data_IF_611335364757
#
_entry.id   IF_611335364757
#
_cell.length_a   1.000
_cell.length_b   1.000
_cell.length_c   1.000
_cell.angle_alpha   90.00
_cell.angle_beta   90.00
_cell.angle_gamma   90.00
#
_symmetry.space_group_name_H-M   'P 1'
#
loop_
_entity.id
_entity.type
_entity.pdbx_description
1 polymer ?
#
# COMPACT_ATOMS: atom_id res chain seq x y z
N UNK A 1 2.19 -5.53 -9.12
CA UNK A 1 2.13 -4.78 -10.85
C UNK A 1 2.74 -3.84 -9.80
N UNK A 2 3.75 -3.47 -10.48
CA UNK A 2 4.48 -2.01 -10.62
C UNK A 2 3.85 -1.20 -11.55
N UNK A 3 4.07 -0.04 -11.90
CA UNK A 3 3.36 0.84 -12.68
C UNK A 3 4.45 2.24 -12.56
N UNK A 4 4.83 2.97 -13.49
CA UNK A 4 5.62 4.36 -13.52
C UNK A 4 4.72 5.65 -13.19
N UNK A 5 5.30 6.14 -12.83
CA UNK A 5 5.03 7.70 -12.26
C UNK A 5 4.91 9.00 -13.51
N UNK A 6 6.39 8.60 -14.18
CA UNK A 6 6.20 9.87 -15.84
C UNK A 6 5.58 8.94 -17.07
N UNK A 7 5.74 7.89 -16.89
CA UNK A 7 5.36 7.17 -18.32
C UNK A 7 4.39 6.24 -18.25
N UNK A 8 3.76 5.93 -19.35
CA UNK A 8 2.59 4.83 -19.74
C UNK A 8 3.25 3.71 -19.53
N UNK A 9 3.96 2.65 -18.83
CA UNK A 9 4.57 1.54 -18.52
C UNK A 9 4.01 0.87 -17.08
N UNK A 10 3.68 -0.65 -17.32
CA UNK A 10 3.28 -1.67 -16.02
C UNK A 10 3.96 -2.63 -16.11
N UNK A 11 3.95 -3.61 -15.21
CA UNK A 11 4.52 -4.73 -15.20
C UNK A 11 3.80 -5.41 -14.40
N UNK A 12 3.44 -7.00 -14.43
CA UNK A 12 3.25 -7.68 -13.22
C UNK A 12 4.31 -8.33 -12.89
N UNK A 13 4.65 -8.55 -11.24
CA UNK A 13 6.15 -8.49 -10.79
C UNK A 13 6.25 -9.94 -10.19
N UNK A 14 4.62 -10.29 -9.64
CA UNK A 14 4.64 -11.07 -8.89
C UNK A 14 2.58 -11.82 -8.38
N UNK A 15 2.76 -12.70 -8.05
CA UNK A 15 1.31 -13.55 -8.34
C UNK A 15 1.16 -15.07 -7.35
N UNK A 16 0.26 -14.33 -6.42
CA UNK A 16 -0.11 -15.23 -5.51
C UNK A 16 -1.43 -16.21 -5.24
N UNK A 17 -1.70 -17.31 -5.48
CA UNK A 17 -2.86 -17.90 -5.10
C UNK A 17 -3.25 -17.57 -3.72
N UNK A 18 -4.51 -17.11 -3.22
CA UNK A 18 -4.87 -16.91 -1.51
C UNK A 18 -6.07 -17.64 -1.55
N UNK A 19 -5.56 -18.64 0.29
CA UNK A 19 -6.92 -19.14 0.52
C UNK A 19 -8.20 -17.89 0.75
N UNK A 20 -9.38 -18.69 0.70
CA UNK A 20 -10.32 -18.28 1.53
C UNK A 20 -9.87 -16.67 2.37
N UNK A 21 -9.16 -16.81 3.38
CA UNK A 21 -9.11 -16.22 4.64
C UNK A 21 -7.50 -15.71 4.74
N UNK A 22 -6.61 -14.42 4.87
CA UNK A 22 -5.58 -14.26 4.35
C UNK A 22 -4.62 -13.44 5.71
N UNK A 23 -4.36 -13.62 6.64
CA UNK A 23 -2.91 -12.71 7.30
C UNK A 23 -2.83 -11.84 6.47
N UNK A 24 -3.12 -10.40 6.69
CA UNK A 24 -2.34 -8.85 5.72
C UNK A 24 -1.11 -9.33 6.39
N UNK A 25 -0.83 -9.58 7.54
CA UNK A 25 0.48 -9.61 8.00
C UNK A 25 1.78 -10.09 7.15
N UNK A 26 1.32 -11.21 6.43
CA UNK A 26 1.80 -11.83 5.60
C UNK A 26 2.54 -11.31 4.12
N UNK A 27 1.69 -10.18 3.88
CA UNK A 27 1.99 -8.96 2.40
C UNK A 27 2.93 -8.19 2.59
N UNK A 28 3.56 -8.44 4.50
CA UNK A 28 4.68 -7.20 4.26
C UNK A 28 5.99 -7.86 3.88
N UNK A 29 6.18 -9.30 3.78
CA UNK A 29 7.58 -9.48 3.54
C UNK A 29 7.57 -10.00 2.33
N UNK A 30 6.98 -10.11 1.54
CA UNK A 30 6.58 -10.24 0.13
C UNK A 30 6.49 -8.74 -0.19
N UNK A 31 6.20 -7.94 0.17
CA UNK A 31 6.18 -6.75 -0.80
C UNK A 31 7.65 -5.98 -0.27
N UNK A 32 8.35 -6.48 0.89
CA UNK A 32 9.52 -5.89 0.97
C UNK A 32 10.50 -6.32 -0.09
N UNK A 33 10.19 -7.37 -0.44
CA UNK A 33 11.14 -8.99 -1.09
C UNK A 33 11.35 -8.28 -2.56
N UNK A 34 10.21 -7.92 -2.60
CA UNK A 34 9.46 -7.41 -4.44
C UNK A 34 9.94 -5.82 -4.32
N UNK A 35 10.44 -4.98 -3.09
CA UNK A 35 11.09 -3.52 -3.36
C UNK A 35 12.67 -3.49 -3.37
N UNK A 36 13.07 -4.80 -2.30
CA UNK A 36 14.54 -4.98 -2.94
C UNK A 36 14.58 -5.79 -4.51
N UNK A 37 13.87 -6.37 -4.60
CA UNK A 37 14.53 -6.70 -5.89
C UNK A 37 14.68 -5.43 -7.39
N UNK A 38 13.01 -4.78 -7.07
CA UNK A 38 12.88 -3.54 -8.12
C UNK A 38 14.22 -2.41 -7.62
N UNK A 39 14.57 -2.55 -6.59
CA UNK A 39 15.40 -1.25 -6.49
C UNK A 39 16.84 -1.89 -6.68
N UNK A 40 17.14 -3.16 -6.71
CA UNK A 40 17.92 -3.66 -7.16
C UNK A 40 18.36 -3.12 -8.37
N UNK A 41 17.75 -3.62 -9.28
CA UNK A 41 17.91 -3.34 -10.72
C UNK A 41 17.89 -1.76 -11.22
N UNK A 42 17.76 -0.97 -10.08
CA UNK A 42 17.53 0.82 -10.51
C UNK A 42 16.51 1.19 -10.77
N UNK A 43 15.21 0.76 -10.77
CA UNK A 43 14.08 1.64 -10.74
C UNK A 43 13.54 1.57 -8.86
N UNK A 44 13.54 2.85 -8.67
CA UNK A 44 13.14 3.48 -7.52
C UNK A 44 11.64 3.83 -7.04
N UNK A 45 10.93 2.91 -6.31
CA UNK A 45 9.73 2.54 -5.62
C UNK A 45 9.51 3.97 -4.32
N UNK A 46 8.77 4.11 -4.90
CA UNK A 46 8.22 5.72 -3.96
C UNK A 46 6.76 5.34 -3.33
N UNK A 47 5.88 4.58 -3.74
CA UNK A 47 4.33 4.44 -3.23
C UNK A 47 3.99 3.14 -3.50
N UNK A 48 3.43 2.85 -2.34
CA UNK A 48 2.71 1.29 -2.18
C UNK A 48 1.01 1.89 -2.72
N UNK A 49 -0.04 1.49 -3.38
CA UNK A 49 -0.79 2.05 -4.06
C UNK A 49 -1.79 0.33 -3.48
N UNK A 50 -3.00 0.62 -2.59
CA UNK A 50 -4.07 -0.38 -2.63
C UNK A 50 -5.29 -0.08 -2.03
N UNK A 51 -6.21 -0.86 -2.17
CA UNK A 51 -7.58 -0.63 -1.78
C UNK A 51 -7.55 -0.61 -0.22
N UNK A 52 -8.68 -0.06 0.47
CA UNK A 52 -8.96 -0.05 1.94
C UNK A 52 -9.47 -1.36 2.59
N UNK A 53 -9.32 -2.66 2.11
CA UNK A 53 -10.03 -3.61 2.54
C UNK A 53 -9.10 -4.41 3.38
N UNK A 54 -9.77 -5.16 4.50
CA UNK A 54 -9.26 -5.36 6.06
C UNK A 54 -7.94 -5.80 6.00
N UNK A 55 -7.53 -6.82 4.73
CA UNK A 55 -5.99 -7.36 4.64
C UNK A 55 -4.98 -7.03 4.19
N UNK A 56 -5.29 -5.57 3.56
CA UNK A 56 -4.66 -4.38 3.32
C UNK A 56 -4.19 -3.67 4.07
N UNK A 57 -5.26 -2.76 4.99
CA UNK A 57 -5.32 -2.23 6.29
C UNK A 57 -4.07 -2.72 6.79
N UNK A 58 -4.17 -4.04 7.76
CA UNK A 58 -3.61 -5.17 8.47
C UNK A 58 -2.06 -4.87 7.83
N UNK A 59 -2.20 -4.90 6.80
CA UNK A 59 -0.54 -4.89 6.37
C UNK A 59 -0.07 -3.52 6.64
N UNK A 60 -0.22 -2.59 5.81
CA UNK A 60 -0.50 -0.98 6.15
C UNK A 60 0.00 -1.02 7.68
N UNK A 61 -0.75 -1.71 8.84
CA UNK A 61 -0.64 -1.19 10.16
C UNK A 61 1.02 -1.94 10.39
N UNK A 62 1.27 -3.50 9.80
CA UNK A 62 2.29 -4.50 10.03
C UNK A 62 3.62 -3.41 9.31
N UNK A 63 3.57 -2.52 8.27
CA UNK A 63 4.35 -1.26 7.92
C UNK A 63 4.93 -0.48 8.47
N UNK A 64 4.34 -0.07 9.64
CA UNK A 64 4.73 0.98 10.76
C UNK A 64 3.26 2.14 10.96
N UNK A 65 2.23 1.21 11.44
CA UNK A 65 1.02 1.53 12.06
C UNK A 65 0.01 2.71 10.66
N UNK A 66 0.39 2.84 9.28
CA UNK A 66 0.23 3.31 8.43
C UNK A 66 -1.91 3.69 8.97
N UNK A 67 -1.97 5.03 8.83
CA UNK A 67 -3.25 5.25 9.33
C UNK A 67 -3.36 6.54 10.15
N UNK A 68 -4.84 6.88 10.66
CA UNK A 68 -5.53 7.65 11.36
C UNK A 68 -6.00 7.28 12.25
N UNK A 69 -6.47 7.41 13.39
CA UNK A 69 -7.01 8.03 14.53
C UNK A 69 -7.89 8.95 15.23
N UNK A 70 -9.06 9.06 15.27
CA UNK A 70 -9.36 10.24 16.42
C UNK A 70 -8.34 11.15 16.90
N UNK A 71 -7.73 10.76 17.43
CA UNK A 71 -6.49 11.03 18.41
C UNK A 71 -5.19 11.35 18.12
N UNK A 72 -5.02 10.73 16.63
CA UNK A 72 -3.32 10.89 16.27
C UNK A 72 -3.31 11.24 15.20
N UNK A 73 -1.98 11.64 15.01
CA UNK A 73 -1.64 12.35 14.15
C UNK A 73 -1.78 11.19 12.15
N UNK A 74 -1.84 12.06 11.28
CA UNK A 74 -2.07 11.19 10.14
C UNK A 74 -0.61 10.54 9.41
N UNK A 75 -0.21 9.37 9.60
CA UNK A 75 0.49 8.41 9.14
C UNK A 75 0.34 7.70 7.62
N UNK A 76 0.86 8.72 6.79
CA UNK A 76 0.82 7.72 5.89
C UNK A 76 2.06 7.68 4.92
N UNK A 77 3.15 7.86 5.81
CA UNK A 77 4.69 7.27 5.06
C UNK A 77 5.34 6.44 6.42
N UNK A 78 6.33 6.35 5.70
CA UNK A 78 7.61 5.12 6.51
C UNK A 78 9.16 5.57 5.59
N UNK A 79 10.15 5.44 6.50
CA UNK A 79 11.58 5.39 6.00
C UNK A 79 11.57 4.33 5.00
N UNK A 80 12.00 4.52 3.75
CA UNK A 80 12.02 3.66 2.57
C UNK A 80 13.08 2.78 2.94
N UNK A 81 12.47 1.17 2.63
CA UNK A 81 13.11 -0.40 3.54
C UNK A 81 15.08 -0.09 2.77
N UNK A 82 15.07 0.57 1.57
CA UNK A 82 16.64 0.21 0.76
C UNK A 82 17.43 1.70 1.08
N UNK A 83 16.47 2.73 1.42
CA UNK A 83 17.45 3.68 1.99
C UNK A 83 16.42 4.74 2.37
N UNK A 84 17.45 4.80 3.48
CA UNK A 84 16.63 5.59 4.51
C UNK A 84 16.38 7.40 4.56
N UNK A 85 16.85 7.92 3.47
CA UNK A 85 16.58 8.95 2.93
C UNK A 85 15.40 9.28 2.64
N UNK A 86 15.20 8.27 1.96
CA UNK A 86 13.99 8.16 0.96
C UNK A 86 12.71 8.27 1.88
N UNK A 87 11.49 8.33 1.73
CA UNK A 87 10.04 8.15 2.22
C UNK A 87 9.18 6.82 1.20
N UNK A 88 9.04 6.24 1.81
CA UNK A 88 7.85 4.76 1.03
C UNK A 88 6.03 5.28 1.65
N UNK A 89 5.15 5.43 0.31
CA UNK A 89 4.20 6.27 0.58
C UNK A 89 3.21 5.49 0.51
N UNK A 90 1.85 5.04 1.54
CA UNK A 90 0.92 4.36 0.87
C UNK A 90 -0.13 5.22 0.66
N UNK A 91 -0.91 4.92 -0.16
CA UNK A 91 -1.60 5.34 -1.14
C UNK A 91 -3.37 4.69 -1.23
N UNK A 92 -3.95 4.96 -0.25
CA UNK A 92 -5.64 4.61 -1.16
C UNK A 92 -6.10 4.40 -2.42
N UNK A 93 -6.59 3.87 -2.81
CA UNK A 93 -7.04 3.48 -4.26
C UNK A 93 -8.59 5.23 -4.19
N UNK A 94 -7.94 5.79 -5.13
CA UNK A 94 -8.93 6.90 -4.90
C UNK A 94 -10.52 6.81 -5.22
N UNK A 95 -10.95 5.64 -6.57
CA UNK A 95 -12.28 5.54 -7.09
C UNK A 95 -12.71 4.63 -5.59
N UNK A 96 -12.20 4.18 -4.87
CA UNK A 96 -12.78 3.00 -3.84
C UNK A 96 -12.80 3.96 -2.66
N UNK A 97 -12.26 4.88 -2.46
CA UNK A 97 -12.58 5.97 -0.98
C UNK A 97 -13.87 7.07 -1.68
N UNK A 98 -13.51 7.33 -2.93
CA UNK A 98 -15.02 8.16 -3.35
C UNK A 98 -16.38 7.64 -3.43
N UNK A 99 -16.35 6.21 -4.14
CA UNK A 99 -17.29 5.50 -3.68
C UNK A 99 -17.98 5.06 -2.01
N UNK A 100 -16.85 5.03 -1.19
CA UNK A 100 -17.15 4.20 0.04
C UNK A 100 -17.62 5.33 0.84
N UNK A 101 -16.92 7.03 0.37
CA UNK A 101 -17.71 8.34 1.06
C UNK A 101 -19.01 8.64 0.31
N UNK A 102 -19.35 8.30 -0.32
CA UNK A 102 -20.63 8.83 -1.21
C UNK A 102 -21.85 7.37 -0.25
N UNK A 103 -21.31 6.25 -0.14
CA UNK A 103 -22.03 5.43 0.50
C UNK A 103 -21.86 5.72 1.73
N UNK A 104 -21.27 6.16 2.18
CA UNK A 104 -21.35 6.47 4.26
C UNK A 104 -22.36 7.70 4.16
N UNK A 105 -21.95 9.10 3.03
CA UNK A 105 -22.68 9.77 3.02
C UNK A 105 -24.15 9.74 2.87
N UNK A 106 -24.63 8.51 1.69
CA UNK A 106 -26.32 8.24 1.60
C UNK A 106 -26.87 7.29 2.18
N UNK A 107 -26.47 6.29 3.09
CA UNK A 107 -26.79 5.40 4.51
C UNK A 107 -26.45 5.79 5.94
N UNK A 108 -25.97 7.00 5.87
CA UNK A 108 -25.76 7.32 7.40
C UNK A 108 -24.87 6.65 8.30
N UNK A 109 -24.15 5.89 7.87
CA UNK A 109 -23.27 5.04 8.74
C UNK A 109 -21.49 5.35 8.37
#
# INVERSE_FOLDING_TARGET
MIGEIFTRWKMIVDYYFTPDSLDGALLKPIIQEIIEKVESIGLYIYSITSDMGPVNLKMWKTFGAIGSNKYSKLVNCIPHPVDSNRKLFFIADAPHLLKNLKFALLNNK
#
